data_IF_028162069433
#
_entry.id   IF_028162069433
#
_cell.length_a   1.000
_cell.length_b   1.000
_cell.length_c   1.000
_cell.angle_alpha   90.00
_cell.angle_beta   90.00
_cell.angle_gamma   90.00
#
_symmetry.space_group_name_H-M   'P 1'
#
loop_
_entity.id
_entity.type
_entity.pdbx_description
1 polymer ?
#
# COMPACT_ATOMS: atom_id res chain seq x y z
N UNK A 1 -0.28 -1.96 33.48
CA UNK A 1 -0.38 -1.06 32.16
C UNK A 1 -1.72 -0.41 31.90
N UNK A 2 -1.51 0.93 32.43
CA UNK A 2 -2.82 1.84 32.41
C UNK A 2 -3.59 2.10 30.91
N UNK A 3 -5.03 1.66 31.21
CA UNK A 3 -5.95 2.02 30.25
C UNK A 3 -5.41 3.61 29.24
N UNK A 4 -4.72 4.58 29.94
CA UNK A 4 -3.81 5.82 29.78
C UNK A 4 -3.22 5.67 28.26
N UNK A 5 -2.79 4.75 28.21
CA UNK A 5 -1.83 4.96 27.38
C UNK A 5 -2.18 4.47 26.08
N UNK A 6 -2.98 3.80 26.03
CA UNK A 6 -3.64 3.34 24.79
C UNK A 6 -4.55 4.25 24.41
N UNK A 7 -5.02 5.14 25.40
CA UNK A 7 -6.06 6.27 24.75
C UNK A 7 -4.96 7.31 24.02
N UNK A 8 -3.82 7.60 24.83
CA UNK A 8 -3.01 8.33 24.39
C UNK A 8 -2.74 7.99 22.70
N UNK A 9 -2.11 6.90 22.80
CA UNK A 9 -1.78 6.47 21.14
C UNK A 9 -2.35 6.57 20.14
N UNK A 10 -3.87 6.34 20.72
CA UNK A 10 -5.06 6.44 19.92
C UNK A 10 -4.97 7.73 19.57
N UNK A 11 -5.33 8.59 20.43
CA UNK A 11 -5.65 10.61 20.40
C UNK A 11 -4.53 11.15 19.56
N UNK A 12 -3.12 10.24 19.68
CA UNK A 12 -2.32 10.60 18.73
C UNK A 12 -1.98 10.21 17.23
N UNK A 13 -2.50 8.72 17.01
CA UNK A 13 -3.08 8.53 15.83
C UNK A 13 -3.90 9.36 15.23
N UNK A 14 -4.82 9.32 15.67
CA UNK A 14 -6.36 10.37 15.13
C UNK A 14 -5.77 11.46 15.07
N UNK A 15 -5.04 12.29 15.60
CA UNK A 15 -4.43 13.39 15.57
C UNK A 15 -2.75 13.72 14.46
N UNK A 16 -2.88 12.29 13.53
CA UNK A 16 -1.76 12.55 12.26
C UNK A 16 -0.76 12.31 13.16
N UNK A 17 -0.80 12.25 14.31
CA UNK A 17 0.97 11.23 14.73
C UNK A 17 1.02 9.89 14.08
N UNK A 18 2.57 9.55 14.21
CA UNK A 18 3.05 8.28 13.49
C UNK A 18 3.85 7.40 14.17
N UNK A 19 3.90 6.03 14.65
CA UNK A 19 5.50 5.51 15.68
C UNK A 19 6.62 6.15 14.69
N UNK A 20 7.42 6.40 15.13
CA UNK A 20 8.68 6.36 14.69
C UNK A 20 9.51 5.14 15.07
N UNK A 21 9.55 4.56 14.31
CA UNK A 21 10.33 3.12 13.62
C UNK A 21 11.42 3.03 14.05
N UNK A 22 12.28 3.87 14.18
CA UNK A 22 13.69 4.00 14.01
C UNK A 22 14.12 4.04 15.68
N UNK A 23 15.54 3.62 16.38
CA UNK A 23 16.17 3.82 17.25
C UNK A 23 16.68 4.91 17.66
N UNK A 24 16.69 5.56 18.55
CA UNK A 24 17.18 7.27 18.22
C UNK A 24 18.46 7.14 19.28
N UNK A 25 19.44 7.20 18.90
CA UNK A 25 20.85 6.95 19.46
C UNK A 25 21.08 7.12 21.27
N UNK A 26 21.61 6.72 21.94
CA UNK A 26 21.35 6.97 23.63
C UNK A 26 21.69 8.19 24.46
N UNK A 27 22.67 8.91 23.28
CA UNK A 27 22.79 10.15 23.58
C UNK A 27 21.94 11.05 24.23
N UNK A 28 21.03 10.65 23.04
CA UNK A 28 19.21 11.67 23.30
C UNK A 28 18.79 11.36 24.55
N UNK A 29 19.05 10.06 25.39
CA UNK A 29 18.46 10.03 26.61
C UNK A 29 19.13 10.28 27.59
N UNK A 30 20.07 10.68 27.30
CA UNK A 30 21.35 11.10 28.36
C UNK A 30 20.92 12.35 28.50
N UNK A 31 20.43 12.96 27.43
CA UNK A 31 20.46 14.38 27.29
C UNK A 31 19.16 14.54 28.02
N UNK A 32 17.99 14.25 28.08
CA UNK A 32 16.88 14.16 28.53
C UNK A 32 17.05 13.72 29.63
N UNK A 33 18.15 13.07 30.72
CA UNK A 33 17.70 12.88 31.76
C UNK A 33 16.95 11.49 32.25
N UNK A 34 16.52 10.19 30.58
CA UNK A 34 16.28 9.60 31.29
C UNK A 34 16.79 8.15 31.86
N UNK A 35 16.52 7.65 33.24
CA UNK A 35 17.55 6.68 33.63
C UNK A 35 17.30 5.47 33.31
N UNK A 36 15.89 5.02 32.32
CA UNK A 36 15.77 4.06 32.06
C UNK A 36 15.04 3.97 30.56
N UNK A 37 15.88 3.84 29.67
CA UNK A 37 15.56 3.39 28.02
C UNK A 37 15.52 2.05 28.52
N UNK A 38 14.16 1.98 28.12
CA UNK A 38 13.92 0.81 28.16
C UNK A 38 14.14 0.21 26.90
N UNK A 39 13.58 -1.50 26.52
CA UNK A 39 14.17 -1.94 25.27
C UNK A 39 13.71 -1.62 23.66
N UNK A 40 12.11 -0.49 24.42
CA UNK A 40 11.80 -0.35 22.98
C UNK A 40 11.02 1.38 23.58
N UNK A 41 11.77 1.94 23.02
CA UNK A 41 11.44 3.77 22.74
C UNK A 41 10.22 4.10 22.49
N UNK A 42 9.30 4.63 22.95
CA UNK A 42 7.78 4.50 22.36
C UNK A 42 8.11 6.63 21.62
N UNK A 43 8.48 6.55 20.64
CA UNK A 43 8.51 7.90 19.88
C UNK A 43 7.37 7.79 18.62
N UNK A 44 6.85 9.39 18.79
CA UNK A 44 5.53 9.24 17.56
C UNK A 44 6.57 10.85 17.37
N UNK A 45 5.94 10.47 15.85
CA UNK A 45 6.65 11.60 14.83
C UNK A 45 5.18 12.50 13.87
N UNK A 46 5.50 13.89 14.06
CA UNK A 46 4.34 14.26 12.80
C UNK A 46 5.55 15.54 12.21
N UNK A 47 5.77 15.24 10.78
CA UNK A 47 6.95 16.47 10.33
C UNK A 47 7.84 16.17 11.05
N UNK A 48 8.49 17.64 11.58
CA UNK A 48 9.57 17.64 12.24
C UNK A 48 9.95 17.30 13.48
N UNK A 49 8.52 16.73 14.12
CA UNK A 49 7.86 17.49 15.72
C UNK A 49 8.45 15.66 16.62
N UNK A 50 8.95 15.24 16.99
CA UNK A 50 9.08 13.97 17.79
C UNK A 50 8.25 14.41 19.25
N UNK A 51 7.79 13.13 19.60
CA UNK A 51 6.85 13.00 20.84
C UNK A 51 7.48 11.42 21.48
N UNK A 52 7.45 11.74 22.57
CA UNK A 52 8.01 10.38 23.20
C UNK A 52 6.67 10.41 24.66
N UNK A 53 6.47 8.78 24.65
CA UNK A 53 5.25 8.85 25.03
C UNK A 53 5.34 7.70 26.52
N UNK A 54 6.81 7.30 26.49
CA UNK A 54 7.06 6.63 27.06
C UNK A 54 7.31 6.21 28.54
N UNK A 55 7.36 7.75 28.84
CA UNK A 55 7.30 8.33 30.44
C UNK A 55 6.39 9.45 30.51
N UNK A 56 5.92 9.39 32.03
CA UNK A 56 5.35 10.88 31.98
C UNK A 56 5.68 12.19 31.72
N UNK A 57 7.57 12.20 31.75
CA UNK A 57 7.39 13.39 31.35
C UNK A 57 7.14 14.19 29.70
N UNK A 58 6.46 13.66 29.08
CA UNK A 58 6.42 13.59 27.39
C UNK A 58 7.39 14.30 26.59
N UNK A 59 8.20 14.07 26.47
CA UNK A 59 9.57 14.95 26.28
C UNK A 59 8.95 15.06 24.65
N UNK A 60 9.06 16.55 24.41
CA UNK A 60 8.74 16.81 22.80
C UNK A 60 9.90 17.60 22.30
N UNK A 61 10.41 17.39 21.14
CA UNK A 61 11.42 17.27 20.64
C UNK A 61 11.41 18.23 19.14
N UNK A 62 12.13 19.33 18.73
CA UNK A 62 11.90 19.61 16.66
C UNK A 62 13.12 19.34 16.24
N UNK A 63 13.18 18.30 15.37
CA UNK A 63 14.57 18.20 15.09
C UNK A 63 15.67 17.70 15.62
N UNK A 64 15.52 16.84 16.56
CA UNK A 64 16.51 16.65 17.64
C UNK A 64 17.65 15.79 16.58
N UNK A 65 19.03 16.26 17.07
CA UNK A 65 20.07 15.18 16.73
C UNK A 65 19.87 14.00 17.02
N UNK A 66 20.37 12.86 16.63
CA UNK A 66 20.29 11.56 16.81
C UNK A 66 19.30 10.32 16.83
N UNK A 67 18.10 11.16 16.45
CA UNK A 67 17.01 10.57 15.34
C UNK A 67 17.78 10.15 14.06
N UNK A 68 18.18 9.16 13.59
CA UNK A 68 18.31 8.17 12.54
C UNK A 68 17.09 9.09 11.34
N UNK A 69 17.21 10.06 10.23
CA UNK A 69 16.46 10.55 9.24
C UNK A 69 15.99 9.35 8.37
N UNK A 70 14.38 9.10 8.40
CA UNK A 70 14.30 8.07 7.50
C UNK A 70 14.28 8.45 6.45
N UNK A 71 15.14 8.03 5.55
CA UNK A 71 15.75 8.01 4.02
C UNK A 71 14.15 8.40 3.60
N UNK A 72 13.92 9.44 2.48
CA UNK A 72 12.54 9.44 1.97
C UNK A 72 12.30 8.08 1.04
N UNK A 73 12.07 7.01 1.53
CA UNK A 73 11.91 5.48 1.57
C UNK A 73 10.14 5.73 0.99
N UNK A 74 10.05 6.65 0.02
CA UNK A 74 8.36 6.95 -0.03
C UNK A 74 7.83 5.17 0.17
N UNK A 75 7.16 4.94 1.33
CA UNK A 75 6.39 4.20 1.77
C UNK A 75 4.97 4.65 1.02
N UNK A 76 4.84 4.03 -0.11
CA UNK A 76 3.56 4.15 -0.71
C UNK A 76 2.38 3.77 0.19
N UNK A 77 1.88 4.60 0.89
CA UNK A 77 0.57 4.44 2.09
C UNK A 77 0.28 3.20 1.77
N UNK A 78 0.80 2.07 2.72
CA UNK A 78 0.15 0.35 2.43
C UNK A 78 -1.19 0.45 2.63
N UNK A 79 -1.73 1.49 3.34
CA UNK A 79 -3.55 2.22 3.28
C UNK A 79 -4.10 2.74 2.11
N UNK A 80 -3.77 3.18 0.82
CA UNK A 80 -4.33 3.44 -0.22
C UNK A 80 -4.14 2.55 -1.31
N UNK A 81 -3.67 1.66 -1.20
CA UNK A 81 -3.78 0.75 -1.86
C UNK A 81 -4.19 -0.31 -1.53
N UNK A 82 -5.87 -0.57 -1.99
CA UNK A 82 -6.34 -1.96 -1.95
C UNK A 82 -6.28 -2.94 -2.75
N UNK A 83 -5.25 -2.94 -3.40
CA UNK A 83 -4.30 -3.73 -5.04
C UNK A 83 -2.69 -3.71 -4.32
N UNK A 84 -2.61 -4.92 -4.46
CA UNK A 84 -1.12 -5.19 -4.30
C UNK A 84 -0.31 -4.63 -5.04
N UNK A 85 0.68 -3.76 -4.72
CA UNK A 85 1.62 -2.99 -5.70
C UNK A 85 2.38 -3.96 -6.96
N UNK A 86 1.60 -5.20 -7.17
CA UNK A 86 2.09 -5.86 -8.40
C UNK A 86 0.71 -6.41 -9.30
N UNK A 87 -0.14 -5.65 -8.62
CA UNK A 87 -1.29 -6.37 -8.90
C UNK A 87 -1.88 -5.17 -10.35
N UNK A 88 -2.25 -5.54 -11.82
CA UNK A 88 -2.97 -4.48 -12.79
C UNK A 88 -4.47 -5.36 -12.72
N UNK A 89 -5.31 -4.13 -12.16
CA UNK A 89 -6.63 -4.22 -12.44
C UNK A 89 -7.07 -4.69 -13.66
N UNK A 90 -8.63 -5.07 -13.88
CA UNK A 90 -8.98 -5.63 -15.38
C UNK A 90 -9.03 -4.48 -16.59
N UNK A 91 -9.51 -3.24 -15.39
CA UNK A 91 -9.68 -2.31 -15.81
C UNK A 91 -8.42 -1.46 -16.52
N UNK A 92 -7.87 -1.66 -15.82
CA UNK A 92 -6.10 -0.74 -15.77
C UNK A 92 -5.44 -1.65 -17.32
N UNK A 93 -5.51 -3.05 -17.35
CA UNK A 93 -5.17 -4.02 -18.28
C UNK A 93 -5.93 -3.97 -19.45
N UNK A 94 -7.32 -3.68 -19.90
CA UNK A 94 -7.73 -3.01 -20.72
C UNK A 94 -7.36 -1.86 -21.82
N UNK A 95 -7.31 -1.00 -20.38
CA UNK A 95 -7.10 0.46 -20.96
C UNK A 95 -5.54 0.64 -21.64
N UNK A 96 -4.56 -0.31 -21.02
CA UNK A 96 -2.93 -0.24 -21.39
C UNK A 96 -3.00 -1.33 -22.36
N UNK A 97 -3.00 -1.64 -23.16
CA UNK A 97 -3.01 -3.32 -23.51
C UNK A 97 -4.07 -3.05 -24.97
N UNK A 98 -3.43 -2.69 -26.34
CA UNK A 98 -4.45 -2.83 -27.26
C UNK A 98 -4.71 -4.02 -27.90
N UNK A 99 -3.61 -5.24 -27.41
CA UNK A 99 -4.24 -6.66 -27.96
C UNK A 99 -3.92 -7.43 -26.23
N UNK A 100 -4.48 -8.33 -26.15
CA UNK A 100 -4.81 -9.03 -24.51
C UNK A 100 -4.39 -10.84 -24.88
N UNK A 101 -3.52 -11.25 -23.95
CA UNK A 101 -3.46 -12.79 -24.61
C UNK A 101 -4.65 -13.89 -24.21
N UNK A 102 -5.12 -14.61 -24.46
CA UNK A 102 -6.37 -15.53 -23.79
C UNK A 102 -6.23 -15.65 -22.21
N UNK A 103 -5.11 -15.27 -21.22
CA UNK A 103 -5.11 -15.97 -19.95
C UNK A 103 -5.64 -14.18 -19.54
N UNK A 104 -5.27 -13.38 -20.42
CA UNK A 104 -5.14 -11.75 -19.99
C UNK A 104 -6.71 -11.39 -19.84
N UNK A 105 -7.34 -11.87 -20.98
CA UNK A 105 -8.84 -11.53 -21.63
C UNK A 105 -9.23 -12.19 -20.31
N UNK A 106 -8.82 -13.78 -20.31
CA UNK A 106 -9.96 -14.65 -19.19
C UNK A 106 -9.87 -13.71 -17.55
N UNK A 107 -8.54 -13.07 -17.30
CA UNK A 107 -8.76 -12.68 -16.29
C UNK A 107 -9.52 -11.23 -15.98
N UNK A 108 -9.64 -10.62 -17.53
CA UNK A 108 -10.41 -9.56 -17.73
C UNK A 108 -11.60 -9.52 -17.25
N UNK A 109 -12.44 -10.63 -18.20
CA UNK A 109 -13.69 -11.03 -18.02
C UNK A 109 -14.17 -12.45 -16.76
N UNK A 110 -13.01 -12.75 -16.31
CA UNK A 110 -13.67 -13.28 -15.02
C UNK A 110 -14.03 -14.84 -15.40
N UNK A 111 -13.42 -15.25 -16.57
CA UNK A 111 -14.33 -16.56 -17.40
C UNK A 111 -13.06 -17.91 -17.25
N UNK A 112 -13.28 -18.76 -17.40
CA UNK A 112 -12.22 -19.77 -17.81
C UNK A 112 -11.52 -19.34 -19.16
N UNK A 113 -10.14 -19.93 -19.33
CA UNK A 113 -9.01 -19.44 -20.72
C UNK A 113 -10.12 -20.53 -21.82
N UNK A 114 -10.48 -21.79 -21.38
CA UNK A 114 -11.77 -22.55 -22.48
C UNK A 114 -12.61 -21.48 -22.88
N UNK A 115 -13.58 -20.85 -22.42
CA UNK A 115 -14.41 -20.14 -22.57
C UNK A 115 -14.18 -18.88 -23.55
N UNK A 116 -12.78 -18.18 -23.16
CA UNK A 116 -12.62 -17.10 -24.05
C UNK A 116 -12.08 -17.76 -25.51
N UNK A 117 -11.74 -19.22 -25.62
CA UNK A 117 -11.09 -19.74 -27.00
C UNK A 117 -12.59 -20.04 -27.65
N UNK A 118 -13.89 -20.43 -26.89
CA UNK A 118 -15.17 -20.90 -27.70
C UNK A 118 -15.67 -19.70 -28.24
N UNK A 119 -15.44 -18.36 -27.21
CA UNK A 119 -15.88 -16.98 -27.72
C UNK A 119 -15.34 -16.71 -28.83
N UNK A 120 -13.77 -16.38 -28.87
CA UNK A 120 -13.33 -16.79 -30.37
C UNK A 120 -13.50 -17.30 -31.22
N UNK A 121 -14.05 -18.54 -31.11
CA UNK A 121 -14.60 -19.35 -32.25
C UNK A 121 -16.08 -18.83 -32.80
N UNK A 122 -16.57 -18.75 -31.73
CA UNK A 122 -18.14 -18.34 -31.82
C UNK A 122 -18.28 -16.49 -32.59
N UNK A 123 -16.94 -16.16 -32.80
CA UNK A 123 -16.96 -14.64 -33.31
C UNK A 123 -17.17 -13.62 -32.05
N UNK A 124 -17.18 -13.91 -31.05
CA UNK A 124 -17.97 -13.09 -30.23
C UNK A 124 -16.19 -11.64 -29.67
N UNK A 125 -15.07 -12.83 -29.81
CA UNK A 125 -13.90 -11.75 -29.38
C UNK A 125 -13.09 -11.96 -31.47
N UNK A 126 -12.67 -10.95 -31.31
CA UNK A 126 -11.79 -10.60 -32.42
C UNK A 126 -10.41 -11.14 -32.56
N UNK A 127 -9.99 -12.27 -33.25
CA UNK A 127 -8.36 -13.03 -33.38
C UNK A 127 -7.96 -12.23 -34.40
N UNK A 128 -6.99 -11.40 -33.17
CA UNK A 128 -6.04 -10.41 -34.08
C UNK A 128 -4.85 -10.86 -34.57
N UNK A 129 -3.90 -12.05 -34.22
CA UNK A 129 -3.12 -12.84 -34.41
C UNK A 129 -2.89 -14.32 -34.28
N UNK A 130 -2.59 -14.80 -35.10
CA UNK A 130 -2.58 -16.23 -35.30
C UNK A 130 -2.05 -17.10 -34.22
N UNK A 131 -0.73 -16.92 -33.77
CA UNK A 131 0.12 -17.40 -32.49
C UNK A 131 1.10 -16.06 -32.19
N UNK A 132 1.47 -16.23 -30.42
CA UNK A 132 0.31 -16.95 -29.52
C UNK A 132 -0.98 -15.72 -29.81
N UNK A 133 -2.17 -16.64 -29.85
CA UNK A 133 -3.46 -15.78 -29.80
C UNK A 133 -4.11 -14.59 -28.91
N UNK A 134 -3.87 -14.10 -29.98
CA UNK A 134 -4.75 -12.44 -29.27
C UNK A 134 -5.31 -11.99 -29.22
N UNK A 135 -6.34 -11.29 -28.76
CA UNK A 135 -7.95 -10.82 -28.86
C UNK A 135 -7.57 -9.23 -28.84
N UNK A 136 -8.40 -8.38 -29.32
CA UNK A 136 -8.81 -6.99 -29.05
C UNK A 136 -9.21 -6.98 -27.61
N UNK A 137 -8.53 -5.77 -26.99
CA UNK A 137 -8.75 -5.39 -25.99
C UNK A 137 -10.20 -4.33 -25.81
N UNK A 138 -10.58 -4.12 -26.90
CA UNK A 138 -11.65 -3.33 -27.50
C UNK A 138 -13.06 -3.99 -27.25
N UNK A 139 -12.87 -5.08 -27.44
CA UNK A 139 -13.69 -6.18 -27.61
C UNK A 139 -13.72 -6.76 -26.43
N UNK A 140 -12.83 -7.23 -25.31
CA UNK A 140 -12.95 -7.51 -23.97
C UNK A 140 -13.42 -6.60 -23.28
N UNK A 141 -12.63 -5.02 -23.86
CA UNK A 141 -13.78 -3.74 -22.99
C UNK A 141 -15.57 -3.61 -22.95
N UNK A 142 -15.90 -4.33 -24.34
CA UNK A 142 -17.17 -3.67 -24.65
C UNK A 142 -18.14 -5.35 -23.90
N UNK A 143 -17.37 -6.31 -24.03
CA UNK A 143 -17.96 -7.55 -23.39
C UNK A 143 -17.87 -7.71 -21.92
N UNK A 144 -16.81 -6.90 -21.22
CA UNK A 144 -16.85 -6.51 -19.90
C UNK A 144 -18.11 -5.80 -18.99
N UNK A 145 -18.73 -5.03 -20.08
CA UNK A 145 -19.91 -3.82 -19.69
C UNK A 145 -21.35 -4.54 -19.99
N UNK A 146 -21.06 -6.02 -20.90
CA UNK A 146 -22.34 -6.71 -21.02
C UNK A 146 -22.36 -8.13 -20.07
N UNK A 147 -21.86 -8.06 -19.46
CA UNK A 147 -21.92 -9.23 -18.64
C UNK A 147 -23.05 -9.08 -17.58
N UNK A 148 -24.37 -9.27 -18.18
CA UNK A 148 -25.52 -9.76 -17.55
C UNK A 148 -24.86 -11.05 -16.93
N UNK A 149 -24.70 -10.91 -15.36
CA UNK A 149 -24.75 -11.87 -14.41
C UNK A 149 -26.37 -12.25 -13.34
#
# INVERSE_FOLDING_TARGET
MSKTLIMDIVALTNAGWRPYGGQPEGFVYEQLGCSRVTTRPMWFMRGDMYLCVGCPRRCSLLRPAGFPLKLPIQYKDRHKVDLPTFTITPEEMVSRKHFLLVEEAAYCLNIAPRTVREWIEAGVLTKAKRRPVRVLASDVKREMHNLDV
#
